data_IF_934690413491
#
_entry.id   IF_934690413491
#
_cell.length_a   1.000
_cell.length_b   1.000
_cell.length_c   1.000
_cell.angle_alpha   90.00
_cell.angle_beta   90.00
_cell.angle_gamma   90.00
#
_symmetry.space_group_name_H-M   'P 1'
#
loop_
_entity.id
_entity.type
_entity.pdbx_description
1 polymer ?
#
# COMPACT_ATOMS: atom_id res chain seq x y z
N UNK A 1 26.60 61.34 -41.36
CA UNK A 1 28.42 62.19 -41.47
C UNK A 1 28.95 61.58 -39.79
N UNK A 2 27.30 61.77 -39.11
CA UNK A 2 27.48 61.62 -37.50
C UNK A 2 27.79 59.98 -36.96
N UNK A 3 26.92 59.12 -37.51
CA UNK A 3 26.85 57.73 -37.82
C UNK A 3 28.15 56.78 -38.21
N UNK A 4 29.10 57.47 -38.77
CA UNK A 4 30.33 56.93 -39.32
C UNK A 4 31.81 57.50 -38.58
N UNK A 5 31.33 58.92 -38.01
CA UNK A 5 31.92 58.83 -37.49
C UNK A 5 32.14 58.51 -35.66
N UNK A 6 30.84 57.93 -35.25
CA UNK A 6 30.35 56.92 -34.04
C UNK A 6 31.18 55.53 -34.88
N UNK A 7 30.99 55.13 -35.61
CA UNK A 7 31.79 53.54 -35.70
C UNK A 7 33.36 54.20 -36.10
N UNK A 8 34.00 55.24 -36.66
CA UNK A 8 35.47 55.08 -36.31
C UNK A 8 35.58 55.48 -35.26
N UNK A 9 35.22 56.48 -34.05
CA UNK A 9 35.49 56.24 -32.92
C UNK A 9 35.15 54.73 -32.14
N UNK A 10 34.89 54.09 -32.42
CA UNK A 10 34.17 52.40 -32.09
C UNK A 10 35.75 51.65 -32.34
N UNK A 11 36.17 52.31 -33.42
CA UNK A 11 37.63 51.62 -33.87
C UNK A 11 38.75 52.24 -33.64
N UNK A 12 38.50 53.51 -33.22
CA UNK A 12 39.94 54.62 -32.80
C UNK A 12 40.17 54.17 -31.05
N UNK A 13 39.33 53.87 -30.34
CA UNK A 13 40.20 53.27 -29.02
C UNK A 13 40.25 51.70 -28.98
N UNK A 14 41.98 51.21 -29.92
CA UNK A 14 42.69 50.57 -29.87
C UNK A 14 42.99 50.21 -28.25
N UNK A 15 42.04 49.52 -27.56
CA UNK A 15 42.06 49.08 -25.86
C UNK A 15 43.03 47.59 -26.77
N UNK A 16 44.75 47.79 -26.71
CA UNK A 16 45.09 46.58 -26.71
C UNK A 16 45.15 46.35 -25.86
N UNK A 17 44.07 45.24 -26.13
CA UNK A 17 44.26 44.56 -24.16
C UNK A 17 45.33 43.58 -23.92
N UNK A 18 45.94 43.87 -23.00
CA UNK A 18 47.54 42.81 -22.18
C UNK A 18 47.20 41.52 -22.82
N UNK A 19 47.51 40.82 -23.88
CA UNK A 19 47.94 39.23 -23.61
C UNK A 19 47.67 38.20 -22.45
N UNK A 20 47.91 39.17 -21.50
CA UNK A 20 47.08 38.55 -20.21
C UNK A 20 45.82 38.70 -20.13
N UNK A 21 45.22 39.68 -20.17
CA UNK A 21 43.65 40.08 -20.06
C UNK A 21 43.50 39.47 -21.30
N UNK A 22 43.19 38.68 -22.00
CA UNK A 22 42.79 38.01 -23.05
C UNK A 22 42.83 36.40 -22.79
N UNK A 23 44.05 35.98 -22.48
CA UNK A 23 44.30 35.09 -21.52
C UNK A 23 43.63 34.74 -20.62
N UNK A 24 43.10 35.16 -19.82
CA UNK A 24 42.19 35.48 -18.55
C UNK A 24 40.84 35.48 -18.57
N UNK A 25 40.30 36.33 -20.06
CA UNK A 25 38.94 36.03 -20.42
C UNK A 25 38.68 34.33 -20.77
N UNK A 26 39.77 34.14 -21.95
CA UNK A 26 39.70 32.64 -22.38
C UNK A 26 39.75 31.58 -20.86
N UNK A 27 40.31 31.78 -19.90
CA UNK A 27 40.35 30.92 -18.75
C UNK A 27 39.25 31.27 -18.22
N UNK A 28 38.52 32.09 -18.09
CA UNK A 28 37.10 32.30 -16.94
C UNK A 28 36.10 32.11 -18.20
N UNK A 29 36.12 31.93 -19.46
CA UNK A 29 35.04 31.72 -20.45
C UNK A 29 34.87 30.33 -20.11
N UNK A 30 36.22 29.53 -20.12
CA UNK A 30 35.70 28.23 -19.82
C UNK A 30 36.04 27.39 -18.62
N UNK A 31 36.13 28.11 -17.84
CA UNK A 31 35.40 27.72 -16.44
C UNK A 31 34.27 27.98 -16.63
N UNK A 32 33.49 29.04 -16.75
CA UNK A 32 32.23 29.37 -16.82
C UNK A 32 31.39 28.19 -17.77
N UNK A 33 31.94 27.81 -18.54
CA UNK A 33 31.25 26.93 -19.63
C UNK A 33 31.05 25.83 -18.81
N UNK A 34 32.32 25.17 -18.65
CA UNK A 34 32.36 23.82 -17.83
C UNK A 34 31.65 23.88 -16.42
N UNK A 35 31.10 24.93 -15.76
CA UNK A 35 30.91 25.32 -14.77
C UNK A 35 29.29 24.76 -14.70
N UNK A 36 28.92 25.67 -15.89
CA UNK A 36 27.39 25.51 -16.74
C UNK A 36 27.06 24.46 -17.28
N UNK A 37 27.81 23.54 -17.80
CA UNK A 37 27.80 21.88 -18.21
C UNK A 37 27.63 21.17 -17.02
N UNK A 38 28.46 21.35 -15.97
CA UNK A 38 28.17 20.39 -14.89
C UNK A 38 27.04 20.58 -14.29
N UNK A 39 26.37 22.03 -13.92
CA UNK A 39 25.55 22.01 -13.22
C UNK A 39 24.07 21.40 -14.34
N UNK A 40 24.20 22.08 -15.74
CA UNK A 40 23.08 20.96 -16.61
C UNK A 40 22.88 19.99 -16.59
N UNK A 41 23.97 19.06 -16.27
CA UNK A 41 24.50 17.73 -15.93
C UNK A 41 23.86 17.48 -14.53
N UNK A 42 23.94 18.16 -13.59
CA UNK A 42 23.83 17.60 -12.66
C UNK A 42 21.63 17.44 -12.59
N UNK A 43 21.19 18.96 -12.80
CA UNK A 43 19.93 19.28 -13.31
C UNK A 43 19.29 17.95 -13.92
N UNK A 44 19.65 17.89 -15.02
CA UNK A 44 19.55 16.43 -16.08
C UNK A 44 19.58 15.29 -15.32
N UNK A 45 20.08 14.76 -14.61
CA UNK A 45 20.78 13.87 -13.67
C UNK A 45 19.70 13.70 -12.43
N UNK A 46 19.30 14.88 -12.29
CA UNK A 46 18.64 14.89 -10.65
C UNK A 46 16.75 14.54 -10.96
N UNK A 47 16.27 15.43 -12.46
CA UNK A 47 14.88 15.61 -12.61
C UNK A 47 14.77 15.25 -13.79
N UNK A 48 15.34 14.76 -14.50
CA UNK A 48 15.36 14.00 -16.20
C UNK A 48 15.76 12.94 -16.37
N UNK A 49 16.56 12.39 -16.11
CA UNK A 49 17.14 10.93 -16.24
C UNK A 49 16.90 10.04 -15.39
N UNK A 50 16.17 9.04 -16.05
CA UNK A 50 15.39 7.64 -14.79
C UNK A 50 16.88 6.88 -14.26
N UNK A 51 16.37 6.50 -13.35
CA UNK A 51 17.68 5.44 -12.80
C UNK A 51 17.44 4.52 -13.27
N UNK A 52 18.62 3.21 -13.17
CA UNK A 52 17.92 1.64 -13.52
C UNK A 52 17.15 1.18 -12.72
N UNK A 53 16.40 0.27 -13.00
CA UNK A 53 15.18 -0.55 -13.09
C UNK A 53 15.45 -1.43 -11.58
N UNK A 54 15.07 -1.43 -10.62
CA UNK A 54 15.51 -2.21 -9.60
C UNK A 54 15.80 -4.09 -9.51
N UNK A 55 14.55 -4.34 -10.89
CA UNK A 55 15.24 -5.67 -11.41
C UNK A 55 16.09 -6.21 -12.10
N UNK A 56 16.88 -4.86 -12.68
CA UNK A 56 18.81 -4.98 -12.94
C UNK A 56 18.86 -6.01 -11.90
N UNK A 57 18.76 -5.33 -10.74
CA UNK A 57 19.46 -5.97 -9.49
C UNK A 57 18.47 -7.59 -8.95
N UNK A 58 18.00 -8.11 -9.44
CA UNK A 58 17.24 -9.42 -9.06
C UNK A 58 15.99 -9.08 -7.77
N UNK A 59 15.51 -7.81 -7.97
CA UNK A 59 14.29 -8.10 -7.12
C UNK A 59 13.53 -8.72 -7.89
N UNK A 60 12.77 -9.60 -6.63
CA UNK A 60 11.51 -10.69 -7.01
C UNK A 60 12.27 -11.94 -7.62
N UNK A 61 13.38 -12.02 -7.72
CA UNK A 61 14.49 -13.79 -7.94
C UNK A 61 15.54 -14.27 -6.88
N UNK A 62 14.97 -13.58 -5.59
CA UNK A 62 15.87 -13.66 -4.41
C UNK A 62 16.80 -13.20 -4.07
N UNK A 63 17.19 -12.08 -4.49
CA UNK A 63 18.45 -11.20 -4.39
C UNK A 63 18.50 -10.67 -2.59
N UNK A 64 19.67 -10.19 -2.63
CA UNK A 64 19.38 -9.92 -0.71
C UNK A 64 20.08 -8.41 -1.09
N UNK A 65 19.46 -7.43 -0.14
CA UNK A 65 20.48 -6.08 0.38
C UNK A 65 20.18 -5.97 1.32
N UNK A 66 21.71 -5.44 2.09
CA UNK A 66 21.92 -5.32 2.97
C UNK A 66 21.69 -4.16 3.44
N UNK A 67 21.04 -3.70 4.83
CA UNK A 67 21.58 -2.37 5.13
C UNK A 67 21.66 -2.05 6.85
N UNK A 68 23.19 -1.29 6.86
CA UNK A 68 23.50 -0.62 7.77
C UNK A 68 23.11 0.34 8.59
N UNK A 69 22.86 0.51 9.69
CA UNK A 69 21.56 1.37 10.21
C UNK A 69 20.21 1.30 10.12
N UNK A 70 19.85 0.25 9.69
CA UNK A 70 18.55 0.11 9.35
C UNK A 70 17.41 0.31 10.77
N UNK A 71 17.34 0.69 11.92
CA UNK A 71 16.83 0.28 13.12
C UNK A 71 16.01 1.64 12.92
N UNK A 72 16.39 3.36 12.29
CA UNK A 72 15.55 4.20 12.01
C UNK A 72 15.48 5.38 10.92
N UNK A 73 15.14 6.55 10.56
CA UNK A 73 15.16 7.10 9.79
C UNK A 73 15.57 6.56 8.54
N UNK A 74 16.84 6.90 7.86
CA UNK A 74 16.69 6.13 6.08
C UNK A 74 16.95 5.16 6.30
N UNK A 75 18.10 4.93 7.04
CA UNK A 75 17.84 3.41 7.02
C UNK A 75 16.43 2.49 7.05
N UNK A 76 15.58 2.67 8.10
CA UNK A 76 14.72 2.14 8.08
C UNK A 76 13.49 2.25 6.93
N UNK A 77 13.70 3.26 5.89
CA UNK A 77 13.20 3.29 4.80
C UNK A 77 13.30 2.78 3.85
N UNK A 78 14.72 2.84 3.77
CA UNK A 78 15.50 2.07 2.63
C UNK A 78 14.95 0.77 2.71
N UNK A 79 14.74 -0.08 4.06
CA UNK A 79 14.52 -1.72 3.87
C UNK A 79 12.92 -1.99 4.16
N UNK A 80 12.19 -0.76 4.28
CA UNK A 80 10.75 -1.47 3.70
C UNK A 80 11.04 -1.38 2.11
N UNK A 81 11.12 -0.02 1.50
CA UNK A 81 11.30 0.53 0.06
C UNK A 81 11.77 -1.09 -0.74
N UNK A 82 12.96 -1.14 -0.52
CA UNK A 82 13.37 -2.51 -1.08
C UNK A 82 12.99 -4.04 -0.68
N UNK A 83 12.52 -4.52 0.92
CA UNK A 83 11.38 -5.13 0.94
C UNK A 83 10.38 -5.24 -0.34
N UNK A 84 9.60 -3.65 -0.43
CA UNK A 84 8.73 -3.72 -0.88
C UNK A 84 8.77 -4.02 -2.63
N UNK A 85 9.63 -3.82 -3.38
CA UNK A 85 10.68 -4.11 -4.26
C UNK A 85 10.80 -5.45 -4.74
N UNK A 86 10.94 -6.48 -3.59
CA UNK A 86 11.09 -7.94 -3.66
C UNK A 86 12.57 -8.39 -3.25
N UNK A 87 13.15 -7.55 -2.45
CA UNK A 87 14.29 -7.68 -2.38
C UNK A 87 14.12 -8.76 -1.23
N UNK A 88 15.39 -9.62 -0.56
CA UNK A 88 15.36 -10.04 1.16
C UNK A 88 16.47 -9.17 1.51
N UNK A 89 15.51 -8.63 2.61
CA UNK A 89 16.83 -7.25 3.29
C UNK A 89 17.40 -7.84 4.69
N UNK A 90 18.11 -8.03 4.64
CA UNK A 90 19.02 -8.14 6.00
C UNK A 90 19.64 -6.86 6.82
N UNK A 91 19.55 -6.94 8.12
CA UNK A 91 19.18 -5.43 8.55
C UNK A 91 20.37 -5.36 9.58
N UNK A 92 20.73 -4.46 9.85
CA UNK A 92 22.36 -4.40 10.72
C UNK A 92 22.25 -2.99 11.15
N UNK A 93 22.04 -2.54 12.65
CA UNK A 93 21.72 -1.63 13.80
C UNK A 93 22.18 -2.72 15.17
N UNK A 94 22.74 -1.32 15.87
CA UNK A 94 23.04 -1.29 17.12
C UNK A 94 21.72 -1.97 18.31
N UNK A 95 20.99 -1.52 18.30
CA UNK A 95 19.40 -1.58 18.94
C UNK A 95 18.65 -2.62 18.16
N UNK A 96 18.67 -4.02 19.28
CA UNK A 96 18.32 -5.10 18.87
C UNK A 96 16.42 -4.77 18.50
N UNK A 97 15.79 -4.16 19.98
CA UNK A 97 14.22 -4.43 19.75
C UNK A 97 13.82 -3.19 18.95
N UNK A 98 14.76 -2.10 18.30
CA UNK A 98 14.26 -1.24 17.15
C UNK A 98 13.81 -1.88 15.85
N UNK A 99 15.37 -3.06 15.80
CA UNK A 99 15.47 -3.67 14.54
C UNK A 99 14.46 -4.90 14.26
N UNK A 100 14.41 -5.60 15.25
CA UNK A 100 13.05 -6.72 15.71
C UNK A 100 11.70 -5.72 15.23
N UNK A 101 11.65 -4.70 15.67
CA UNK A 101 10.62 -4.14 15.40
C UNK A 101 9.94 -3.82 13.93
N UNK A 102 11.10 -3.21 13.22
CA UNK A 102 11.30 -3.11 11.78
C UNK A 102 11.03 -4.29 10.86
N UNK A 103 11.96 -5.30 11.26
CA UNK A 103 11.50 -6.69 10.36
C UNK A 103 10.31 -7.15 10.70
N UNK A 104 9.86 -6.96 12.30
CA UNK A 104 8.48 -7.67 12.29
C UNK A 104 7.58 -7.15 11.57
N UNK A 105 7.31 -5.32 11.46
CA UNK A 105 6.86 -4.88 10.08
C UNK A 105 6.69 -5.22 8.72
N UNK A 106 7.65 -5.31 8.27
CA UNK A 106 8.54 -5.45 6.88
C UNK A 106 7.65 -7.20 6.90
N UNK A 107 7.68 -7.99 7.73
CA UNK A 107 6.98 -9.42 7.68
C UNK A 107 5.54 -9.44 7.39
N UNK A 108 5.15 -8.75 8.63
CA UNK A 108 3.67 -8.62 8.68
C UNK A 108 2.56 -7.93 7.60
N UNK A 109 3.70 -7.01 6.56
CA UNK A 109 3.04 -6.58 6.05
C UNK A 109 3.09 -7.63 4.63
N UNK A 110 4.34 -8.32 4.44
CA UNK A 110 4.23 -9.28 3.12
C UNK A 110 3.51 -10.60 3.80
N UNK A 111 3.25 -11.02 4.91
CA UNK A 111 2.60 -11.76 5.31
C UNK A 111 0.57 -11.81 4.74
N UNK A 112 0.18 -10.50 5.73
CA UNK A 112 -0.88 -10.29 5.12
C UNK A 112 -0.95 -10.21 3.22
N UNK A 113 -0.35 -10.24 2.42
CA UNK A 113 -1.02 -9.80 0.98
C UNK A 113 -0.54 -11.32 0.75
N UNK A 114 0.51 -11.92 1.16
CA UNK A 114 0.56 -13.56 0.81
C UNK A 114 -0.50 -14.28 1.59
N UNK A 115 -0.86 -14.39 2.62
CA UNK A 115 -2.16 -15.26 2.88
C UNK A 115 -2.92 -14.71 2.58
N UNK A 116 -3.82 -13.42 2.59
CA UNK A 116 -5.28 -13.07 1.87
C UNK A 116 -5.31 -13.25 0.68
N UNK A 117 -3.88 -12.32 -0.09
CA UNK A 117 -4.08 -12.47 -1.55
C UNK A 117 -3.87 -13.77 -1.98
N UNK A 118 -2.80 -14.05 -2.03
CA UNK A 118 -2.11 -15.40 -3.08
C UNK A 118 -2.58 -16.52 -2.11
N UNK A 119 -2.95 -16.68 -1.14
CA UNK A 119 -3.60 -18.16 -0.72
C UNK A 119 -4.43 -18.44 -0.67
N UNK A 120 -5.92 -17.03 -0.66
CA UNK A 120 -6.68 -17.12 -1.70
C UNK A 120 -7.01 -17.60 -3.29
N UNK A 121 -6.29 -16.68 -3.97
CA UNK A 121 -6.27 -16.92 -5.44
C UNK A 121 -5.98 -18.60 -5.27
N UNK A 122 -4.53 -18.72 -4.79
CA UNK A 122 -4.13 -20.14 -5.39
C UNK A 122 -5.06 -21.42 -5.03
N UNK A 123 -5.79 -21.26 -3.38
CA UNK A 123 -6.73 -22.37 -2.76
C UNK A 123 -7.80 -22.21 -4.19
N UNK A 124 -8.65 -21.21 -4.27
CA UNK A 124 -9.71 -21.15 -5.18
C UNK A 124 -9.26 -21.78 -6.47
N UNK A 125 -8.10 -20.78 -7.54
CA UNK A 125 -7.52 -21.74 -8.65
C UNK A 125 -7.42 -23.70 -8.63
N UNK A 126 -7.23 -23.96 -7.46
CA UNK A 126 -6.66 -25.16 -7.24
C UNK A 126 -7.95 -26.06 -7.20
N UNK A 127 -9.03 -25.23 -6.46
CA UNK A 127 -10.17 -26.23 -6.51
C UNK A 127 -11.71 -25.93 -7.63
N UNK A 128 -11.01 -25.07 -8.08
CA UNK A 128 -12.67 -24.10 -9.21
C UNK A 128 -12.35 -25.32 -10.35
N UNK A 129 -11.33 -25.76 -11.42
CA UNK A 129 -11.78 -26.47 -11.86
C UNK A 129 -12.59 -28.12 -11.76
N UNK A 130 -12.14 -28.46 -10.64
CA UNK A 130 -12.99 -29.85 -10.38
C UNK A 130 -14.65 -29.35 -9.91
N UNK A 131 -14.80 -27.75 -9.36
CA UNK A 131 -15.92 -27.57 -8.90
C UNK A 131 -16.89 -27.10 -10.47
N UNK A 132 -16.49 -27.14 -11.41
CA UNK A 132 -16.64 -26.30 -12.25
C UNK A 132 -17.34 -27.79 -13.14
N UNK A 133 -16.53 -28.75 -13.33
CA UNK A 133 -16.60 -30.25 -14.04
C UNK A 133 -17.91 -30.92 -13.29
N UNK A 134 -18.06 -30.74 -12.25
CA UNK A 134 -19.45 -30.91 -10.96
C UNK A 134 -20.86 -30.25 -11.43
N UNK A 135 -20.34 -28.90 -11.82
CA UNK A 135 -21.45 -27.86 -11.89
C UNK A 135 -22.05 -27.42 -10.91
N UNK A 136 -21.43 -27.76 -9.70
CA UNK A 136 -21.84 -27.21 -8.31
C UNK A 136 -20.47 -26.77 -7.51
N UNK A 137 -20.54 -25.99 -6.75
CA UNK A 137 -19.71 -25.22 -5.60
C UNK A 137 -20.10 -24.14 -5.06
N UNK A 138 -19.52 -24.08 -4.00
CA UNK A 138 -19.73 -23.07 -2.92
C UNK A 138 -18.38 -22.45 -2.26
N UNK A 139 -18.10 -21.22 -2.66
CA UNK A 139 -17.07 -20.34 -2.08
C UNK A 139 -17.05 -19.00 -1.54
N UNK A 140 -16.95 -19.30 -0.33
CA UNK A 140 -17.27 -18.49 0.55
C UNK A 140 -15.82 -17.53 1.24
N UNK A 141 -15.65 -16.27 0.63
CA UNK A 141 -14.54 -15.47 1.16
C UNK A 141 -15.20 -14.45 1.59
N UNK A 142 -13.97 -15.05 3.07
CA UNK A 142 -13.99 -14.11 4.29
C UNK A 142 -13.73 -12.68 4.56
N UNK A 143 -14.51 -12.12 3.95
CA UNK A 143 -14.57 -10.30 4.25
C UNK A 143 -13.82 -9.42 5.56
N UNK A 144 -14.46 -8.13 5.49
CA UNK A 144 -14.15 -7.59 6.54
C UNK A 144 -14.63 -6.04 6.58
N UNK A 145 -15.43 -5.69 7.44
CA UNK A 145 -15.85 -4.04 7.26
C UNK A 145 -15.03 -3.08 7.06
N UNK A 146 -13.52 -3.05 7.42
CA UNK A 146 -12.38 -2.95 7.10
C UNK A 146 -11.49 -2.87 5.33
N UNK A 147 -12.41 -4.12 4.88
CA UNK A 147 -12.40 -3.71 3.30
C UNK A 147 -13.69 -3.06 2.54
N UNK A 148 -14.66 -2.53 3.60
CA UNK A 148 -15.63 -2.41 3.12
C UNK A 148 -15.05 -0.27 3.02
N UNK A 149 -14.59 0.19 3.95
CA UNK A 149 -14.34 1.23 4.80
C UNK A 149 -12.58 1.47 5.04
N UNK A 150 -11.97 2.42 4.43
CA UNK A 150 -10.75 2.39 4.73
C UNK A 150 -10.29 2.83 6.24
N UNK A 151 -9.38 1.64 6.33
CA UNK A 151 -8.77 2.16 7.72
C UNK A 151 -7.26 2.82 8.12
N UNK A 152 -7.26 3.82 8.42
CA UNK A 152 -5.75 4.28 8.44
C UNK A 152 -5.04 3.67 9.43
N UNK A 153 -4.03 3.56 9.41
CA UNK A 153 -2.37 2.46 10.38
C UNK A 153 -3.00 0.81 10.30
N UNK A 154 -4.05 0.71 9.48
CA UNK A 154 -4.46 -0.62 8.64
C UNK A 154 -4.56 -1.00 7.16
N UNK A 155 -3.91 0.39 6.54
CA UNK A 155 -4.36 0.17 5.15
C UNK A 155 -3.89 -1.23 4.30
N UNK A 156 -2.80 -1.76 4.94
CA UNK A 156 -2.71 -2.72 4.14
C UNK A 156 -3.73 -4.41 4.49
N UNK A 157 -3.70 -4.63 5.53
CA UNK A 157 -5.15 -5.28 5.70
C UNK A 157 -6.48 -5.05 4.86
N UNK A 158 -7.12 -3.51 5.24
CA UNK A 158 -7.74 -3.21 4.69
C UNK A 158 -7.93 -3.36 3.05
N UNK A 159 -6.77 -3.24 2.18
CA UNK A 159 -6.41 -3.18 0.88
C UNK A 159 -6.78 -4.72 1.14
N UNK A 160 -6.05 -5.82 1.57
CA UNK A 160 -6.40 -6.73 1.35
C UNK A 160 -8.14 -7.78 1.28
N UNK A 161 -8.63 -7.13 2.28
CA UNK A 161 -9.95 -7.09 2.42
C UNK A 161 -10.73 -6.75 1.38
N UNK A 162 -10.56 -5.67 0.97
CA UNK A 162 -10.77 -4.73 -0.76
C UNK A 162 -10.51 -6.19 -1.44
N UNK A 163 -9.68 -6.46 -1.67
CA UNK A 163 -9.43 -7.29 -3.02
C UNK A 163 -10.47 -8.43 -3.11
N UNK A 164 -10.86 -9.05 -1.63
CA UNK A 164 -11.25 -10.05 -1.80
C UNK A 164 -12.93 -9.99 -1.91
N UNK A 165 -13.63 -8.30 -1.74
CA UNK A 165 -14.31 -7.85 -2.61
C UNK A 165 -14.75 -8.13 -3.91
N UNK A 166 -13.85 -7.08 -4.81
CA UNK A 166 -13.82 -7.31 -5.85
C UNK A 166 -13.85 -8.67 -7.17
N UNK A 167 -12.39 -8.91 -5.96
CA UNK A 167 -11.97 -10.59 -6.41
C UNK A 167 -13.13 -12.14 -6.75
N UNK A 168 -13.87 -11.50 -5.84
CA UNK A 168 -15.35 -12.70 -4.91
C UNK A 168 -16.34 -12.36 -6.27
N UNK A 169 -16.41 -10.82 -6.42
CA UNK A 169 -17.44 -10.62 -7.41
C UNK A 169 -17.20 -10.65 -8.74
N UNK A 170 -16.55 -10.70 -9.01
CA UNK A 170 -16.10 -11.06 -10.75
C UNK A 170 -15.75 -12.24 -10.36
N UNK A 171 -15.22 -13.11 -9.97
CA UNK A 171 -15.34 -14.77 -9.97
C UNK A 171 -16.56 -15.26 -9.88
N UNK A 172 -17.64 -14.72 -9.33
CA UNK A 172 -19.33 -15.25 -8.88
C UNK A 172 -19.48 -15.00 -10.05
N UNK A 173 -19.73 -13.76 -10.97
CA UNK A 173 -20.00 -13.63 -12.79
C UNK A 173 -19.78 -14.74 -13.43
N UNK A 174 -18.25 -14.81 -12.88
CA UNK A 174 -17.05 -15.77 -14.37
C UNK A 174 -18.15 -17.30 -14.30
N UNK A 175 -18.69 -17.85 -12.85
CA UNK A 175 -18.43 -19.41 -12.46
C UNK A 175 -20.02 -19.30 -12.76
N UNK A 176 -20.92 -18.45 -12.66
CA UNK A 176 -22.24 -18.51 -12.24
C UNK A 176 -22.88 -19.38 -13.35
N UNK A 177 -22.50 -19.61 -14.61
CA UNK A 177 -23.20 -20.73 -15.24
C UNK A 177 -22.58 -21.96 -15.02
N UNK A 178 -21.76 -22.21 -14.00
CA UNK A 178 -21.73 -23.48 -13.93
C UNK A 178 -22.28 -24.03 -12.71
N UNK A 179 -23.19 -22.93 -11.97
CA UNK A 179 -23.93 -23.38 -11.02
C UNK A 179 -22.86 -23.70 -9.55
N UNK A 180 -21.72 -22.58 -9.96
CA UNK A 180 -20.94 -22.29 -8.51
C UNK A 180 -21.55 -21.05 -8.01
N UNK A 181 -21.27 -21.11 -6.52
CA UNK A 181 -22.00 -19.92 -5.75
C UNK A 181 -20.64 -19.59 -5.29
N UNK A 182 -20.41 -17.85 -5.57
CA UNK A 182 -19.42 -17.06 -4.57
C UNK A 182 -19.17 -16.58 -4.23
N UNK A 183 -19.44 -16.26 -2.75
CA UNK A 183 -20.12 -14.95 -1.89
C UNK A 183 -18.93 -14.30 -1.22
N UNK A 184 -18.82 -13.37 -1.44
CA UNK A 184 -17.96 -12.26 -0.27
C UNK A 184 -18.99 -12.16 0.96
N UNK A 185 -18.16 -12.49 2.41
CA UNK A 185 -19.02 -12.35 3.07
C UNK A 185 -18.51 -11.35 4.08
N UNK A 186 -19.32 -10.23 4.12
CA UNK A 186 -19.08 -9.19 5.07
C UNK A 186 -18.94 -9.49 6.85
N UNK A 187 -17.68 -9.44 7.14
CA UNK A 187 -17.52 -9.72 8.71
C UNK A 187 -17.62 -8.53 9.54
N UNK A 188 -18.30 -8.63 10.11
CA UNK A 188 -17.51 -7.11 11.31
C UNK A 188 -16.87 -7.80 13.11
N UNK A 189 -17.37 -7.14 13.75
CA UNK A 189 -16.50 -7.90 15.13
C UNK A 189 -17.32 -9.54 15.50
N UNK A 190 -16.49 -10.19 15.22
CA UNK A 190 -16.76 -11.61 15.97
C UNK A 190 -16.01 -11.84 17.47
N UNK A 191 -16.63 -12.11 17.97
CA UNK A 191 -15.16 -12.91 19.66
C UNK A 191 -14.47 -14.12 18.68
N UNK A 192 -13.20 -13.36 18.83
CA UNK A 192 -12.02 -14.16 18.08
C UNK A 192 -10.56 -13.53 18.74
N UNK A 193 -9.42 -14.03 18.49
CA UNK A 193 -8.00 -13.79 18.80
C UNK A 193 -7.91 -12.55 17.91
N UNK A 194 -8.48 -12.68 16.94
CA UNK A 194 -7.76 -11.48 15.78
C UNK A 194 -8.53 -10.08 16.20
N UNK A 195 -10.11 -10.50 16.65
CA UNK A 195 -10.51 -8.87 16.90
C UNK A 195 -10.59 -8.46 18.74
N UNK A 196 -9.65 -9.47 19.44
CA UNK A 196 -9.17 -8.84 20.47
C UNK A 196 -10.17 -8.97 21.36
N UNK A 197 -11.82 -8.76 20.77
CA UNK A 197 -12.45 -9.09 21.92
C UNK A 197 -12.69 -10.52 22.02
N UNK A 198 -13.02 -10.30 23.67
CA UNK A 198 -13.39 -11.80 24.17
C UNK A 198 -15.17 -12.04 25.11
N UNK A 199 -15.57 -11.02 24.91
CA UNK A 199 -17.45 -10.98 25.27
C UNK A 199 -18.21 -11.11 24.48
N UNK A 200 -18.73 -11.89 24.28
CA UNK A 200 -20.12 -11.67 23.31
C UNK A 200 -20.94 -10.60 23.99
N UNK A 201 -21.44 -10.25 23.03
CA UNK A 201 -23.11 -9.42 22.89
C UNK A 201 -23.93 -9.30 21.52
N UNK A 202 -24.74 -8.47 21.62
CA UNK A 202 -25.87 -8.45 20.57
C UNK A 202 -25.28 -8.21 19.04
N UNK A 203 -24.53 -7.31 19.52
CA UNK A 203 -23.50 -6.17 18.14
C UNK A 203 -22.14 -7.26 18.14
N UNK A 204 -21.68 -8.50 18.84
CA UNK A 204 -20.21 -9.04 18.71
C UNK A 204 -20.75 -10.64 19.22
N UNK A 205 -21.33 -11.32 18.11
CA UNK A 205 -21.67 -12.22 18.04
C UNK A 205 -20.57 -13.94 18.53
N UNK A 206 -20.92 -15.12 19.04
CA UNK A 206 -20.23 -15.66 19.26
C UNK A 206 -19.77 -16.21 17.36
N UNK A 207 -18.03 -17.47 17.13
CA UNK A 207 -17.79 -17.30 15.61
C UNK A 207 -18.99 -18.25 15.54
N UNK A 208 -19.49 -19.22 16.34
CA UNK A 208 -20.40 -20.34 16.86
C UNK A 208 -22.17 -19.66 15.63
N UNK A 209 -22.26 -18.95 16.39
CA UNK A 209 -23.92 -17.89 16.42
C UNK A 209 -23.74 -17.41 14.55
N UNK A 210 -22.49 -17.19 14.49
CA UNK A 210 -22.35 -15.91 13.37
C UNK A 210 -22.17 -16.78 11.64
N UNK A 211 -21.33 -18.28 11.84
CA UNK A 211 -21.15 -19.28 10.78
C UNK A 211 -22.30 -19.41 10.84
N UNK A 212 -23.63 -20.31 12.22
CA UNK A 212 -24.89 -20.42 11.44
C UNK A 212 -26.07 -19.23 10.66
N UNK A 213 -25.62 -18.10 11.27
CA UNK A 213 -25.95 -17.39 10.48
C UNK A 213 -25.70 -17.12 9.16
N UNK A 214 -24.25 -17.13 8.34
CA UNK A 214 -23.62 -17.07 6.99
C UNK A 214 -24.39 -18.34 6.64
N UNK A 215 -24.52 -19.52 7.07
CA UNK A 215 -25.20 -20.54 5.93
C UNK A 215 -26.13 -20.40 6.07
N UNK A 216 -27.06 -20.56 7.03
CA UNK A 216 -28.36 -19.98 6.68
C UNK A 216 -28.99 -19.07 5.55
N UNK A 217 -28.11 -18.51 5.14
CA UNK A 217 -28.40 -17.54 3.88
C UNK A 217 -27.35 -17.20 2.96
N UNK A 218 -26.95 -18.00 2.53
CA UNK A 218 -25.92 -18.44 1.46
C UNK A 218 -26.55 -18.03 0.38
N UNK A 219 -26.44 -17.41 -0.64
CA UNK A 219 -26.50 -16.68 -1.72
C UNK A 219 -27.87 -15.16 -1.42
N UNK A 220 -27.88 -15.15 -0.18
CA UNK A 220 -28.52 -13.35 0.21
C UNK A 220 -27.84 -12.79 0.83
N UNK A 221 -28.09 -11.00 -0.30
CA UNK A 221 -27.04 -10.34 0.22
C UNK A 221 -26.98 -9.63 1.70
N UNK A 222 -28.68 -9.80 2.06
CA UNK A 222 -29.02 -9.32 3.44
C UNK A 222 -28.71 -7.89 3.54
N UNK A 223 -27.71 -7.12 4.65
CA UNK A 223 -27.59 -6.11 4.73
C UNK A 223 -26.49 -5.87 3.62
N UNK A 224 -25.77 -6.10 2.60
CA UNK A 224 -25.23 -5.43 1.93
C UNK A 224 -26.27 -5.48 0.53
N UNK A 225 -27.43 -5.22 0.68
CA UNK A 225 -28.42 -5.62 0.20
C UNK A 225 -28.88 -4.44 -0.97
N UNK A 226 -28.93 -4.10 -1.93
CA UNK A 226 -28.59 -2.35 -2.91
C UNK A 226 -27.85 -1.38 -2.30
N UNK A 227 -26.43 -1.61 -2.09
CA UNK A 227 -24.74 -1.33 -1.61
C UNK A 227 -24.56 -0.74 -2.13
N UNK A 228 -24.76 -1.46 -3.50
CA UNK A 228 -23.77 -1.34 -5.10
C UNK A 228 -22.47 -2.33 -4.66
N UNK A 229 -22.82 -3.27 -3.71
CA UNK A 229 -21.62 -4.73 -3.82
C UNK A 229 -22.15 -5.97 -4.29
N UNK A 230 -22.06 -6.09 -5.42
CA UNK A 230 -22.73 -7.85 -6.28
C UNK A 230 -22.07 -8.78 -5.59
N UNK A 231 -23.21 -9.88 -5.14
CA UNK A 231 -22.42 -11.14 -4.27
C UNK A 231 -21.29 -11.10 -3.05
N UNK A 232 -21.58 -9.62 -2.44
CA UNK A 232 -21.16 -9.50 -1.08
C UNK A 232 -22.88 -9.80 -0.04
N UNK A 233 -22.57 -10.93 1.05
CA UNK A 233 -23.43 -11.15 1.90
C UNK A 233 -23.01 -10.27 3.19
N UNK A 234 -23.82 -9.68 4.20
CA UNK A 234 -23.76 -9.37 5.77
C UNK A 234 -25.06 -10.10 6.53
N UNK A 235 -24.45 -11.55 6.59
CA UNK A 235 -25.82 -12.62 7.07
C UNK A 235 -26.41 -12.05 8.50
N UNK A 236 -25.86 -11.85 9.27
CA UNK A 236 -26.04 -12.02 10.64
C UNK A 236 -26.73 -10.46 10.97
N UNK A 237 -27.79 -10.69 11.33
CA UNK A 237 -29.03 -9.64 11.44
C UNK A 237 -28.42 -8.13 12.19
N UNK A 238 -27.90 -7.54 13.37
CA UNK A 238 -27.13 -6.94 13.81
C UNK A 238 -26.06 -5.96 12.44
N UNK A 239 -25.56 -7.12 12.22
CA UNK A 239 -23.83 -6.27 10.94
C UNK A 239 -25.16 -5.96 10.09
N UNK A 240 -26.09 -6.91 9.87
CA UNK A 240 -27.04 -6.67 8.58
C UNK A 240 -27.88 -5.29 8.42
N UNK A 241 -28.45 -5.05 9.71
CA UNK A 241 -28.87 -3.41 10.10
C UNK A 241 -27.42 -2.35 9.96
N UNK A 242 -26.51 -2.92 10.42
CA UNK A 242 -25.71 -1.80 10.54
C UNK A 242 -25.12 -1.47 9.02
N UNK A 243 -24.66 -2.58 8.54
CA UNK A 243 -24.21 -2.56 6.79
C UNK A 243 -24.99 -1.44 5.91
N UNK A 244 -26.04 -2.21 5.98
CA UNK A 244 -27.74 -1.38 5.46
C UNK A 244 -27.48 -0.04 5.92
N UNK A 245 -27.68 0.98 7.09
CA UNK A 245 -27.63 2.41 7.75
C UNK A 245 -26.80 2.53 7.14
N UNK A 246 -25.56 2.11 6.74
CA UNK A 246 -24.15 2.63 6.43
C UNK A 246 -24.00 2.76 4.91
N UNK A 247 -25.08 2.29 4.01
CA UNK A 247 -25.25 2.60 2.41
C UNK A 247 -26.10 3.59 2.52
N UNK A 248 -27.40 4.02 3.22
CA UNK A 248 -28.02 4.74 2.89
C UNK A 248 -27.15 6.18 3.82
N UNK A 249 -26.74 6.12 4.45
CA UNK A 249 -26.02 8.05 5.47
C UNK A 249 -24.85 7.93 4.29
N UNK A 250 -24.03 7.36 3.72
CA UNK A 250 -23.40 8.02 2.54
C UNK A 250 -22.30 8.80 2.79
N UNK A 251 -21.38 8.88 3.74
CA UNK A 251 -20.13 9.61 4.27
C UNK A 251 -18.84 8.92 5.10
N UNK A 252 -18.66 7.65 3.87
CA UNK A 252 -17.34 7.45 4.24
C UNK A 252 -16.20 8.28 4.96
N UNK A 253 -16.28 9.68 4.92
CA UNK A 253 -14.98 10.90 5.76
C UNK A 253 -15.20 10.13 7.26
N UNK A 254 -16.74 10.31 7.83
CA UNK A 254 -17.09 10.14 8.92
C UNK A 254 -16.41 8.99 9.81
N UNK A 255 -16.98 7.52 8.72
CA UNK A 255 -16.00 6.20 9.54
C UNK A 255 -14.71 6.12 9.53
N UNK A 256 -13.98 6.50 8.63
CA UNK A 256 -12.75 6.88 8.07
C UNK A 256 -11.68 7.68 9.33
N UNK A 257 -12.69 8.94 9.97
CA UNK A 257 -12.19 9.83 10.87
C UNK A 257 -12.49 8.89 12.16
N UNK A 258 -13.25 8.35 12.42
CA UNK A 258 -13.37 7.68 13.55
C UNK A 258 -12.50 6.13 13.73
N UNK A 259 -12.69 5.76 12.30
CA UNK A 259 -11.34 4.84 12.42
C UNK A 259 -10.10 4.99 12.91
N UNK A 260 -9.79 6.11 12.02
CA UNK A 260 -8.23 7.07 11.88
C UNK A 260 -7.99 7.14 14.13
N UNK A 261 -9.16 7.65 14.57
CA UNK A 261 -9.11 7.46 16.00
C UNK A 261 -8.73 6.66 16.99
N UNK A 262 -9.79 5.52 16.72
CA UNK A 262 -9.69 4.32 17.31
C UNK A 262 -8.19 3.72 16.96
N UNK A 263 -7.73 3.76 15.76
CA UNK A 263 -6.57 3.02 15.79
C UNK A 263 -5.06 4.01 16.20
N UNK A 264 -5.39 5.07 16.48
CA UNK A 264 -4.12 5.92 17.16
C UNK A 264 -4.26 5.88 18.28
N UNK A 265 -5.65 5.36 19.17
CA UNK A 265 -5.67 5.29 20.78
C UNK A 265 -4.96 4.00 20.85
N UNK A 266 -6.06 2.57 20.14
CA UNK A 266 -5.05 1.12 20.29
C UNK A 266 -3.21 1.71 19.54
N UNK A 267 -2.52 1.74 18.55
CA UNK A 267 -1.04 2.24 19.07
C UNK A 267 -0.65 3.17 19.78
N UNK A 268 -1.49 4.36 20.49
CA UNK A 268 -0.70 4.96 21.69
C UNK A 268 -0.68 3.68 22.89
N UNK A 269 -1.92 2.81 23.31
CA UNK A 269 -2.10 1.76 24.50
C UNK A 269 -0.97 0.85 24.21
N UNK A 270 -0.63 0.16 22.76
CA UNK A 270 0.25 -0.65 22.54
C UNK A 270 1.59 -0.29 23.22
N UNK A 271 1.67 1.41 22.51
CA UNK A 271 3.36 2.05 22.94
C UNK A 271 3.27 1.99 24.51
N UNK A 272 2.82 2.51 25.34
CA UNK A 272 1.98 2.26 26.71
C UNK A 272 2.76 1.36 27.22
N UNK A 273 2.47 -0.06 27.17
CA UNK A 273 2.26 -1.34 27.26
C UNK A 273 3.55 -1.78 27.13
N UNK A 274 4.46 -1.37 25.92
CA UNK A 274 5.45 -1.85 25.84
C UNK A 274 6.54 -0.64 26.02
N UNK A 275 6.21 0.37 26.99
CA UNK A 275 7.36 1.18 27.61
C UNK A 275 6.96 0.66 29.02
N UNK A 276 6.37 0.00 29.83
CA UNK A 276 6.06 -0.73 31.16
C UNK A 276 6.46 -1.62 30.78
N UNK A 277 6.52 -2.72 29.78
CA UNK A 277 7.35 -4.02 30.18
C UNK A 277 8.97 -4.13 29.64
N UNK A 278 9.45 -3.04 29.81
CA UNK A 278 10.97 -2.70 29.56
C UNK A 278 11.59 -1.93 30.93
#
# INVERSE_FOLDING_TARGET
MAILNLIQAAGKSSIEWPKTSALLLVIGALRISLSTFRLASVLLQTFVLPGNDLKKFGAHQGAWAVITGASDGIGKEFSLQLAKAGFNVFLVARNKTTLESVASEIQVIKSMVSVNVNGTLRATYIVLPGMTQRKRGLILNIGSFAGAVPTPLGATYAGTKAFMATFSTALAEEVKQHNIVVEHVNTYFVVSKLSQVQSASTMIPTSAAYVQSVLAKVGLPCGAAQSGRPNTSTPYWTHALIDYMMSVVGTPSLFIRQAHKINLQRRKERLEQQSKAK
#
